data_IF_831560657674
#
_entry.id   IF_831560657674
#
_cell.length_a   1.000
_cell.length_b   1.000
_cell.length_c   1.000
_cell.angle_alpha   90.00
_cell.angle_beta   90.00
_cell.angle_gamma   90.00
#
_symmetry.space_group_name_H-M   'P 1'
#
loop_
_entity.id
_entity.type
_entity.pdbx_description
1 polymer ?
#
# COMPACT_ATOMS: atom_id res chain seq x y z
N UNK A 1 -23.63 -4.11 19.17
CA UNK A 1 -22.40 -3.62 19.20
C UNK A 1 -21.73 -4.64 18.82
N UNK A 2 -21.60 -6.27 18.74
CA UNK A 2 -21.19 -7.57 18.60
C UNK A 2 -20.52 -7.40 17.16
N UNK A 3 -21.67 -7.22 16.24
CA UNK A 3 -21.36 -6.66 14.38
C UNK A 3 -20.01 -5.52 14.24
N UNK A 4 -20.61 -4.91 14.77
CA UNK A 4 -19.16 -3.13 14.65
C UNK A 4 -17.94 -4.04 15.04
N UNK A 5 -17.98 -4.57 15.60
CA UNK A 5 -16.21 -4.52 16.70
C UNK A 5 -15.73 -5.77 15.71
N UNK A 6 -16.75 -6.97 15.69
CA UNK A 6 -16.45 -7.94 14.39
C UNK A 6 -15.99 -7.51 12.93
N UNK A 7 -16.61 -6.13 12.35
CA UNK A 7 -16.47 -5.86 11.40
C UNK A 7 -15.27 -4.81 11.04
N UNK A 8 -14.17 -4.31 11.98
CA UNK A 8 -13.47 -3.61 12.49
C UNK A 8 -11.78 -4.27 12.53
N UNK A 9 -12.17 -5.32 13.08
CA UNK A 9 -11.03 -6.55 13.46
C UNK A 9 -10.81 -7.41 11.80
N UNK A 10 -12.42 -7.51 11.14
CA UNK A 10 -11.95 -7.86 10.17
C UNK A 10 -11.15 -7.04 9.20
N UNK A 11 -12.15 -5.86 8.87
CA UNK A 11 -10.74 -5.15 8.14
C UNK A 11 -9.35 -4.59 8.54
N UNK A 12 -8.90 -4.33 9.92
CA UNK A 12 -7.90 -4.93 10.40
C UNK A 12 -6.92 -5.69 9.86
N UNK A 13 -7.48 -6.88 9.99
CA UNK A 13 -6.95 -8.36 8.76
C UNK A 13 -6.88 -8.30 7.75
N UNK A 14 -7.86 -7.56 7.42
CA UNK A 14 -7.43 -7.26 5.57
C UNK A 14 -6.46 -6.85 5.16
N UNK A 15 -6.51 -5.63 5.53
CA UNK A 15 -5.66 -4.24 5.33
C UNK A 15 -4.18 -5.14 6.00
N UNK A 16 -3.73 -5.78 6.72
CA UNK A 16 -2.77 -6.63 7.56
C UNK A 16 -1.99 -7.58 6.40
N UNK A 17 -2.82 -8.26 5.54
CA UNK A 17 -2.83 -9.48 4.38
C UNK A 17 -2.22 -8.71 3.61
N UNK A 18 -2.78 -7.71 2.88
CA UNK A 18 -2.82 -6.50 2.11
C UNK A 18 -1.56 -6.18 2.11
N UNK A 19 -1.03 -5.60 3.52
CA UNK A 19 0.19 -5.09 3.32
C UNK A 19 1.28 -6.19 3.61
N UNK A 20 1.32 -7.53 4.03
CA UNK A 20 2.21 -7.87 3.70
C UNK A 20 1.99 -8.45 2.66
N UNK A 21 1.52 -9.14 1.86
CA UNK A 21 1.20 -9.68 0.45
C UNK A 21 1.90 -8.58 -0.26
N UNK A 22 1.94 -7.28 -0.05
CA UNK A 22 2.20 -5.84 -0.66
C UNK A 22 4.13 -6.35 -0.68
N UNK A 23 3.96 -6.36 0.34
CA UNK A 23 5.72 -6.17 0.58
C UNK A 23 6.02 -7.31 0.37
N UNK A 24 5.64 -8.69 0.36
CA UNK A 24 6.46 -9.62 -0.12
C UNK A 24 6.53 -9.78 -1.79
N UNK A 25 5.34 -9.22 -2.41
CA UNK A 25 5.43 -8.44 -4.01
C UNK A 25 6.60 -7.88 -4.33
N UNK A 26 6.85 -6.96 -3.31
CA UNK A 26 8.09 -6.25 -3.68
C UNK A 26 9.53 -6.79 -3.72
N UNK A 27 9.26 -7.61 -2.37
CA UNK A 27 10.55 -8.50 -2.09
C UNK A 27 10.88 -9.71 -3.56
N UNK A 28 9.97 -10.58 -3.77
CA UNK A 28 9.75 -11.11 -4.60
C UNK A 28 10.27 -10.66 -6.02
N UNK A 29 9.94 -9.21 -6.63
CA UNK A 29 9.56 -8.85 -7.71
C UNK A 29 11.79 -8.07 -7.64
N UNK A 30 11.73 -8.02 -6.25
CA UNK A 30 13.49 -7.31 -5.93
C UNK A 30 14.49 -8.10 -6.69
N UNK A 31 13.88 -9.51 -6.32
CA UNK A 31 14.89 -10.55 -6.84
C UNK A 31 15.05 -10.55 -8.40
N UNK A 32 14.40 -9.45 -9.05
CA UNK A 32 14.49 -9.84 -10.46
C UNK A 32 15.29 -9.05 -11.11
N UNK A 33 16.39 -9.13 -12.14
CA UNK A 33 16.92 -8.13 -12.81
C UNK A 33 16.43 -7.73 -13.62
N UNK A 34 16.86 -6.26 -13.50
CA UNK A 34 16.35 -5.37 -14.35
C UNK A 34 16.24 -5.29 -15.93
N UNK A 35 15.65 -5.80 -17.01
CA UNK A 35 15.18 -6.49 -17.80
C UNK A 35 15.63 -4.78 -18.84
N UNK A 36 16.26 -3.89 -18.60
CA UNK A 36 16.52 -2.39 -19.16
C UNK A 36 17.83 -2.86 -19.92
N UNK A 37 17.78 -2.75 -21.20
CA UNK A 37 19.09 -3.22 -22.17
C UNK A 37 20.26 -2.46 -21.79
N UNK A 38 19.91 -1.30 -21.88
CA UNK A 38 20.88 -0.16 -21.61
C UNK A 38 21.77 -0.07 -20.38
N UNK A 39 21.50 -0.94 -19.00
CA UNK A 39 22.69 -1.19 -17.57
C UNK A 39 23.44 -2.75 -18.04
N UNK A 40 23.34 -3.27 -19.30
CA UNK A 40 24.11 -4.53 -19.30
C UNK A 40 25.36 -4.77 -20.49
N UNK A 41 26.22 -4.63 -19.57
CA UNK A 41 28.07 -4.60 -20.09
C UNK A 41 27.71 -6.21 -19.95
N UNK A 42 28.72 -6.91 -20.84
CA UNK A 42 29.11 -8.06 -20.42
C UNK A 42 29.58 -8.67 -19.33
N UNK A 43 29.82 -8.24 -18.31
CA UNK A 43 30.33 -8.73 -16.65
C UNK A 43 29.02 -8.63 -15.82
N UNK A 44 28.26 -7.91 -16.12
CA UNK A 44 27.06 -7.78 -15.18
C UNK A 44 26.90 -8.64 -14.15
N UNK A 45 27.12 -8.62 -13.12
CA UNK A 45 26.55 -9.34 -11.61
C UNK A 45 25.46 -8.74 -11.18
N UNK A 46 24.36 -9.34 -10.87
CA UNK A 46 23.19 -9.31 -10.18
C UNK A 46 23.27 -9.33 -8.61
N UNK A 47 23.06 -7.80 -8.18
CA UNK A 47 23.09 -7.63 -6.73
C UNK A 47 21.76 -7.46 -6.58
N UNK A 48 21.43 -7.60 -5.15
CA UNK A 48 19.62 -7.59 -5.22
C UNK A 48 19.86 -5.78 -4.35
N UNK A 49 18.70 -4.81 -4.49
CA UNK A 49 18.91 -3.91 -4.28
C UNK A 49 18.17 -3.62 -3.13
N UNK A 50 19.31 -4.01 -1.88
CA UNK A 50 18.33 -4.40 -0.74
C UNK A 50 18.16 -2.93 -0.33
N UNK A 51 18.55 -2.09 -0.25
CA UNK A 51 18.50 -0.48 -0.22
C UNK A 51 16.98 0.29 -0.52
N UNK A 52 17.04 -0.10 -2.00
CA UNK A 52 15.96 0.34 -2.25
C UNK A 52 14.46 -0.31 -2.29
N UNK A 53 14.83 -2.08 -2.30
CA UNK A 53 13.50 -2.59 -1.76
C UNK A 53 13.21 -2.53 -0.04
N UNK A 54 13.78 -1.91 0.34
CA UNK A 54 13.47 -1.97 1.74
C UNK A 54 12.81 -0.05 1.88
N UNK A 55 13.34 0.58 0.83
CA UNK A 55 12.68 1.64 0.64
C UNK A 55 11.14 1.80 0.64
N UNK A 56 10.90 1.27 -0.82
CA UNK A 56 9.69 1.21 -1.63
C UNK A 56 8.93 -0.34 -0.29
N UNK A 57 9.19 -0.43 0.51
CA UNK A 57 8.34 -1.08 1.54
C UNK A 57 7.94 -0.76 2.14
N UNK A 58 8.63 0.55 3.12
CA UNK A 58 8.70 1.31 3.85
C UNK A 58 7.85 2.18 3.54
N UNK A 59 7.94 3.05 2.23
CA UNK A 59 6.99 3.96 1.77
C UNK A 59 5.75 3.22 1.48
N UNK A 60 5.72 2.16 1.08
CA UNK A 60 4.23 1.32 0.93
C UNK A 60 3.28 1.19 2.47
N UNK A 61 4.04 1.13 3.12
CA UNK A 61 4.10 0.64 4.70
C UNK A 61 3.22 1.89 5.82
N UNK A 62 3.78 3.37 5.02
CA UNK A 62 3.13 4.80 5.79
C UNK A 62 1.66 4.76 5.56
N UNK A 63 1.10 3.96 4.64
CA UNK A 63 -0.48 4.09 4.74
C UNK A 63 -1.10 3.23 5.76
N UNK A 64 -0.79 2.17 5.52
CA UNK A 64 -1.08 1.33 6.86
C UNK A 64 -0.68 1.53 8.22
N UNK A 65 0.37 2.13 8.70
CA UNK A 65 0.92 2.71 9.94
C UNK A 65 -0.36 4.00 10.34
N UNK A 66 -0.47 4.64 9.30
CA UNK A 66 -1.18 5.77 9.57
C UNK A 66 -2.91 5.56 9.40
N UNK A 67 -3.26 4.55 8.90
CA UNK A 67 -5.16 3.72 9.23
C UNK A 67 -4.42 3.18 10.79
N UNK A 68 -3.65 2.32 10.88
CA UNK A 68 -3.42 1.91 12.49
C UNK A 68 -3.83 2.83 13.47
N UNK A 69 -2.87 4.05 13.47
CA UNK A 69 -2.86 4.74 14.10
C UNK A 69 -4.24 5.69 14.34
N UNK A 70 -4.82 5.55 12.77
CA UNK A 70 -6.14 5.94 13.21
C UNK A 70 -7.24 5.31 14.05
N UNK A 71 -7.14 4.12 13.78
CA UNK A 71 -7.72 3.16 14.45
C UNK A 71 -7.51 3.12 15.67
N UNK A 72 -6.15 3.21 16.49
CA UNK A 72 -5.92 3.10 17.71
C UNK A 72 -6.50 4.92 18.69
N UNK A 73 -6.47 5.54 18.04
CA UNK A 73 -6.39 6.66 18.58
C UNK A 73 -8.14 6.87 18.54
N UNK A 74 -8.83 5.92 17.89
CA UNK A 74 -10.29 5.95 17.19
C UNK A 74 -11.08 7.18 16.59
N UNK A 75 -10.18 7.46 15.62
CA UNK A 75 -9.85 8.85 14.68
C UNK A 75 -10.87 8.51 13.59
N UNK A 76 -11.29 7.14 13.29
CA UNK A 76 -12.38 6.59 12.37
C UNK A 76 -13.87 6.78 12.89
N UNK A 77 -13.66 6.82 13.96
CA UNK A 77 -15.27 6.82 14.82
C UNK A 77 -15.31 8.74 15.32
N UNK A 78 -14.68 9.34 15.76
CA UNK A 78 -14.86 10.84 15.73
C UNK A 78 -14.78 11.67 14.71
N UNK A 79 -13.60 11.05 13.43
CA UNK A 79 -13.94 11.75 12.57
C UNK A 79 -13.75 11.30 11.06
N UNK A 80 -14.49 10.33 10.79
CA UNK A 80 -14.66 9.40 9.77
C UNK A 80 -14.45 10.00 8.37
N UNK A 81 -14.87 11.22 8.04
CA UNK A 81 -14.33 11.81 6.79
C UNK A 81 -13.18 12.22 6.69
N UNK A 82 -12.60 13.53 8.03
CA UNK A 82 -11.14 13.51 7.80
C UNK A 82 -10.20 12.44 7.51
N UNK A 83 -10.24 11.23 8.42
CA UNK A 83 -9.75 10.00 8.60
C UNK A 83 -9.58 9.66 7.09
N UNK A 84 -10.67 9.14 6.71
CA UNK A 84 -10.86 9.34 4.98
C UNK A 84 -10.20 9.78 4.09
N UNK A 85 -10.13 10.84 3.95
CA UNK A 85 -9.53 11.77 3.29
C UNK A 85 -8.05 11.78 3.55
N UNK A 86 -7.90 11.88 4.68
CA UNK A 86 -6.04 11.92 5.08
C UNK A 86 -5.20 10.56 4.04
N UNK A 87 -6.25 9.40 4.52
CA UNK A 87 -5.82 8.08 3.94
C UNK A 87 -5.97 8.23 2.50
N UNK A 88 -6.52 9.22 2.07
CA UNK A 88 -6.81 8.91 0.02
C UNK A 88 -5.87 10.43 -0.44
N UNK A 89 -5.22 11.12 0.30
CA UNK A 89 -3.94 11.87 -0.13
C UNK A 89 -2.77 11.33 0.25
N UNK A 90 -2.61 10.16 1.51
CA UNK A 90 -1.21 8.98 1.33
C UNK A 90 -1.25 8.44 0.37
N UNK A 91 -2.84 7.53 -0.16
CA UNK A 91 -2.33 6.65 -1.22
C UNK A 91 -2.32 7.16 -2.39
N UNK A 92 -2.64 7.95 -2.90
CA UNK A 92 -2.66 9.27 -4.03
C UNK A 92 -1.13 9.70 -4.35
N UNK A 93 -0.59 10.22 -3.06
CA UNK A 93 0.72 10.58 -2.98
C UNK A 93 1.71 9.52 -3.36
N UNK A 94 1.11 7.98 -2.62
CA UNK A 94 2.20 6.94 -3.34
C UNK A 94 1.93 6.28 -4.18
N UNK A 95 1.04 6.85 -5.33
CA UNK A 95 1.08 5.98 -6.76
C UNK A 95 1.64 7.26 -7.39
N UNK A 96 1.25 8.37 -7.11
CA UNK A 96 2.15 9.60 -7.75
C UNK A 96 3.43 9.10 -7.95
N UNK A 97 4.17 8.75 -6.71
CA UNK A 97 5.39 8.31 -6.80
C UNK A 97 5.80 7.06 -7.38
N UNK A 98 4.84 5.65 -7.05
CA UNK A 98 4.74 4.88 -8.02
C UNK A 98 4.75 4.75 -9.46
N UNK A 99 3.85 6.01 -9.86
CA UNK A 99 4.00 6.51 -11.64
C UNK A 99 5.71 6.68 -11.97
N UNK A 100 6.08 7.91 -11.15
CA UNK A 100 7.15 8.26 -11.68
C UNK A 100 8.35 7.46 -11.51
N UNK A 101 8.33 6.40 -10.16
CA UNK A 101 9.50 5.48 -10.16
C UNK A 101 9.82 4.17 -11.17
N UNK A 102 7.89 3.75 -11.29
CA UNK A 102 7.53 2.54 -12.74
C UNK A 102 8.40 3.52 -14.00
N UNK A 103 8.19 4.67 -14.58
CA UNK A 103 8.27 4.68 -15.59
C UNK A 103 10.04 4.45 -16.43
N UNK A 104 10.81 3.91 -15.31
CA UNK A 104 12.44 3.85 -15.71
C UNK A 104 13.07 2.76 -14.58
N UNK A 105 12.23 2.48 -14.06
CA UNK A 105 12.97 1.51 -12.47
C UNK A 105 12.96 0.12 -12.96
N UNK A 106 13.73 -0.91 -11.92
CA UNK A 106 13.83 -2.09 -11.52
C UNK A 106 12.07 -2.66 -11.36
N UNK A 107 11.79 -4.06 -11.72
CA UNK A 107 10.75 -4.99 -11.75
C UNK A 107 10.12 -4.47 -9.81
N UNK A 108 10.57 -4.18 -8.88
CA UNK A 108 10.15 -4.22 -7.67
C UNK A 108 9.15 -2.75 -7.25
N UNK A 109 9.40 -1.74 -8.49
CA UNK A 109 8.93 -0.41 -8.62
C UNK A 109 7.55 -0.77 -9.13
N UNK A 110 7.50 -1.37 -10.56
CA UNK A 110 6.52 -1.97 -10.95
C UNK A 110 5.28 -2.95 -9.68
N UNK A 111 5.94 -3.47 -9.40
CA UNK A 111 5.07 -4.61 -7.95
C UNK A 111 5.08 -3.41 -7.02
N UNK A 112 5.51 -2.57 -6.94
CA UNK A 112 4.97 -1.37 -5.87
C UNK A 112 3.85 -0.56 -6.70
N UNK A 113 4.25 -0.39 -7.99
CA UNK A 113 2.89 0.47 -8.64
C UNK A 113 1.49 -0.28 -8.42
N UNK A 114 1.52 -1.57 -8.91
CA UNK A 114 0.19 -2.59 -8.81
C UNK A 114 0.01 -2.78 -7.48
N UNK A 115 0.50 -2.84 -6.27
CA UNK A 115 0.46 -2.97 -4.71
C UNK A 115 -0.64 -1.39 -3.89
N UNK A 116 0.00 -0.35 -5.13
CA UNK A 116 -0.60 0.64 -4.78
C UNK A 116 -1.98 1.22 -5.76
N UNK A 117 -1.85 1.06 -6.54
CA UNK A 117 -3.30 0.64 -7.35
C UNK A 117 -4.52 -0.37 -6.77
N UNK A 118 -3.66 -1.32 -6.62
CA UNK A 118 -4.86 -2.57 -5.70
C UNK A 118 -5.56 -1.54 -4.06
N UNK A 119 -4.44 -0.94 -3.38
CA UNK A 119 -4.92 -0.48 -2.46
C UNK A 119 -5.32 0.95 -2.64
N UNK A 120 -5.44 1.39 -3.81
CA UNK A 120 -5.97 2.72 -4.28
C UNK A 120 -7.71 2.49 -4.28
N UNK A 121 -7.80 0.87 -5.21
CA UNK A 121 -8.93 0.89 -5.06
C UNK A 121 -9.79 0.39 -3.55
N UNK A 122 -9.59 -0.39 -3.04
CA UNK A 122 -9.67 -0.74 -1.32
C UNK A 122 -10.20 0.44 -0.85
N UNK A 123 -9.52 1.56 -0.86
CA UNK A 123 -9.36 3.08 -0.58
C UNK A 123 -11.00 3.79 -0.92
N UNK A 124 -11.16 3.19 -2.26
CA UNK A 124 -12.00 4.14 -3.09
C UNK A 124 -13.33 3.30 -2.33
N UNK A 125 -13.48 1.91 -2.52
CA UNK A 125 -14.56 1.40 -3.03
C UNK A 125 -14.92 0.42 -1.55
N UNK A 126 -14.29 -0.24 -0.55
CA UNK A 126 -14.01 -0.49 0.53
C UNK A 126 -14.42 0.01 1.58
N UNK A 127 -13.27 1.31 1.96
CA UNK A 127 -13.90 2.20 2.83
C UNK A 127 -15.28 3.02 2.62
N UNK A 128 -15.59 3.26 1.54
CA UNK A 128 -16.79 3.91 2.02
C UNK A 128 -17.85 2.99 1.92
N UNK A 129 -17.64 2.11 1.42
CA UNK A 129 -19.10 1.10 2.05
C UNK A 129 -19.16 0.87 3.01
N UNK A 130 -17.79 0.58 3.83
CA UNK A 130 -18.47 0.53 4.69
C UNK A 130 -18.78 1.74 5.53
N UNK A 131 -18.37 2.83 5.70
CA UNK A 131 -18.74 3.92 6.15
C UNK A 131 -20.36 3.89 5.92
N UNK A 132 -21.00 3.41 4.91
CA UNK A 132 -22.52 4.06 4.58
C UNK A 132 -23.07 3.23 5.44
N UNK A 133 -22.65 1.67 5.53
CA UNK A 133 -23.78 1.00 5.84
C UNK A 133 -24.06 1.22 7.95
N UNK A 134 -23.13 2.20 7.93
CA UNK A 134 -23.39 2.68 9.71
C UNK A 134 -24.26 4.11 9.69
N UNK A 135 -25.30 4.50 8.68
CA UNK A 135 -25.46 5.35 8.39
C UNK A 135 -27.16 4.70 7.67
N UNK A 136 -27.18 3.94 7.97
CA UNK A 136 -28.32 3.33 7.62
C UNK A 136 -29.16 2.01 9.02
N UNK A 137 -28.95 2.05 10.27
CA UNK A 137 -28.95 1.41 11.05
C UNK A 137 -29.28 2.52 12.62
#
# INVERSE_FOLDING_TARGET
MKNKIQNNFMLIKLLLGLWFLGCLNIIYHGQQQNTYPFIRGAEYIFEYPIEEVLFTCLVFSIYFIARGFASVLMLDRTYPLLTYTICSFIVIGQLLIAIFGAMHAPPYWAAYLINTVILLLFQLFIIPALLHKKKSS
#
